data_IF_481669461963
#
_entry.id   IF_481669461963
#
_cell.length_a   1.000
_cell.length_b   1.000
_cell.length_c   1.000
_cell.angle_alpha   90.00
_cell.angle_beta   90.00
_cell.angle_gamma   90.00
#
_symmetry.space_group_name_H-M   'P 1'
#
loop_
_entity.id
_entity.type
_entity.pdbx_description
1 polymer ?
#
# COMPACT_ATOMS: atom_id res chain seq x y z
N UNK A 1 -10.75 4.98 0.80
CA UNK A 1 -11.63 5.99 0.87
C UNK A 1 -11.33 6.34 -0.50
N UNK A 2 -12.89 7.08 -1.00
CA UNK A 2 -13.00 7.88 -2.75
C UNK A 2 -12.09 8.72 -2.98
N UNK A 3 -11.62 9.13 -4.43
CA UNK A 3 -10.61 10.09 -4.66
C UNK A 3 -11.38 11.23 -4.25
N UNK A 4 -10.56 12.47 -3.73
CA UNK A 4 -11.22 13.36 -3.34
C UNK A 4 -10.85 14.83 -4.30
N UNK A 5 -11.64 15.48 -4.65
CA UNK A 5 -11.48 17.26 -5.37
C UNK A 5 -10.22 17.51 -4.02
N UNK A 6 -9.27 18.15 -4.06
CA UNK A 6 -7.93 19.05 -3.39
C UNK A 6 -8.86 20.28 -3.05
N UNK A 7 -9.03 20.69 -1.84
CA UNK A 7 -9.38 21.83 -1.49
C UNK A 7 -8.72 22.58 -0.39
N UNK A 8 -8.76 23.94 -0.46
CA UNK A 8 -7.59 24.71 0.56
C UNK A 8 -8.63 25.02 1.70
N UNK A 9 -8.26 25.67 2.70
CA UNK A 9 -8.79 25.75 4.00
C UNK A 9 -10.27 26.60 3.72
N UNK A 10 -10.52 27.82 2.58
CA UNK A 10 -11.46 28.28 2.16
C UNK A 10 -12.37 27.40 1.46
N UNK A 11 -12.34 25.90 1.24
CA UNK A 11 -13.16 25.30 -0.22
C UNK A 11 -12.63 25.48 -1.68
N UNK A 12 -11.89 26.14 -1.84
CA UNK A 12 -11.50 26.60 -3.21
C UNK A 12 -10.98 25.26 -3.54
N UNK A 13 -11.19 25.05 -4.97
CA UNK A 13 -10.82 23.55 -5.35
C UNK A 13 -9.23 23.83 -5.94
N UNK A 14 -8.26 23.14 -5.76
CA UNK A 14 -6.88 23.31 -6.36
C UNK A 14 -7.12 22.90 -7.91
N UNK A 15 -6.20 23.52 -8.68
CA UNK A 15 -6.17 23.48 -9.90
C UNK A 15 -4.70 23.18 -10.25
N UNK A 16 -4.49 22.72 -11.32
CA UNK A 16 -2.95 22.74 -11.91
C UNK A 16 -2.90 22.82 -13.40
N UNK A 17 -2.46 23.52 -14.20
CA UNK A 17 -1.76 23.78 -15.53
C UNK A 17 -1.11 22.04 -15.86
N UNK A 18 -1.69 21.51 -17.25
CA UNK A 18 -1.11 20.81 -17.66
C UNK A 18 0.00 20.63 -18.50
N UNK A 19 0.91 21.37 -18.63
CA UNK A 19 1.91 21.88 -19.46
C UNK A 19 3.04 22.65 -18.57
N UNK A 20 2.95 22.68 -17.38
CA UNK A 20 3.50 23.17 -16.72
C UNK A 20 3.24 22.98 -15.32
N UNK A 21 4.15 23.49 -14.43
CA UNK A 21 4.13 23.25 -12.61
C UNK A 21 2.99 24.06 -12.03
N UNK A 22 2.99 25.23 -12.78
CA UNK A 22 1.64 26.24 -12.15
C UNK A 22 0.52 25.16 -11.31
N UNK A 23 -0.21 26.38 -10.55
CA UNK A 23 -1.32 25.62 -9.66
C UNK A 23 -1.95 26.74 -9.16
N UNK A 24 -3.55 26.98 -8.57
CA UNK A 24 -4.72 28.01 -8.94
C UNK A 24 -5.44 26.90 -8.03
N UNK A 25 -6.41 28.31 -7.90
CA UNK A 25 -8.04 28.28 -7.09
C UNK A 25 -9.08 28.38 -7.38
N UNK A 26 -10.17 27.29 -8.21
CA UNK A 26 -11.24 27.50 -8.12
C UNK A 26 -12.13 27.53 -7.38
N UNK A 27 -13.12 29.09 -7.51
CA UNK A 27 -14.23 28.55 -6.32
C UNK A 27 -15.55 28.16 -6.86
N UNK A 28 -16.24 26.90 -6.28
CA UNK A 28 -16.81 26.27 -6.53
C UNK A 28 -18.51 27.25 -6.86
N UNK A 29 -18.37 27.99 -5.75
CA UNK A 29 -19.76 29.11 -5.64
C UNK A 29 -20.30 29.90 -6.31
N UNK A 30 -18.67 30.59 -6.85
CA UNK A 30 -18.62 32.00 -7.82
C UNK A 30 -18.29 31.46 -9.55
N UNK A 31 -17.66 30.19 -9.21
CA UNK A 31 -17.07 30.19 -10.60
C UNK A 31 -15.75 31.10 -10.92
N UNK A 32 -15.66 31.66 -10.48
CA UNK A 32 -14.26 32.57 -10.04
C UNK A 32 -13.12 31.74 -10.24
N UNK A 33 -11.74 31.51 -11.19
CA UNK A 33 -10.54 31.25 -11.12
C UNK A 33 -9.43 31.90 -10.76
N UNK A 34 -8.75 31.61 -10.08
CA UNK A 34 -7.65 32.36 -10.01
C UNK A 34 -5.94 31.70 -9.96
N UNK A 35 -5.17 31.83 -10.39
CA UNK A 35 -3.57 31.36 -10.66
C UNK A 35 -2.87 31.65 -9.26
N UNK A 36 -2.16 30.90 -8.81
CA UNK A 36 -1.55 31.14 -7.26
C UNK A 36 -0.68 32.78 -7.12
N UNK A 37 0.23 32.51 -8.41
CA UNK A 37 0.45 33.91 -8.58
C UNK A 37 -0.38 35.32 -9.24
N UNK A 38 -1.73 35.17 -9.23
CA UNK A 38 -2.39 36.43 -9.25
C UNK A 38 -2.31 36.80 -10.93
N UNK A 39 -1.66 36.09 -12.03
CA UNK A 39 -1.87 36.60 -13.51
C UNK A 39 -2.57 36.19 -14.06
N UNK A 40 -3.73 35.62 -13.24
CA UNK A 40 -4.54 34.59 -14.28
C UNK A 40 -5.94 34.67 -13.43
N UNK A 41 -6.98 35.40 -13.93
CA UNK A 41 -8.15 35.49 -13.38
C UNK A 41 -9.29 35.74 -13.66
N UNK A 42 -9.81 34.47 -14.06
CA UNK A 42 -11.25 34.56 -14.99
C UNK A 42 -12.57 34.30 -14.32
N UNK A 43 -13.58 33.82 -15.36
CA UNK A 43 -14.48 32.83 -14.89
C UNK A 43 -14.21 31.38 -15.81
N UNK A 44 -14.58 30.54 -14.73
CA UNK A 44 -14.70 29.07 -15.62
C UNK A 44 -13.04 29.17 -15.12
N UNK A 45 -12.69 27.03 -15.32
CA UNK A 45 -11.39 27.00 -15.36
C UNK A 45 -10.91 27.00 -17.01
N UNK A 46 -9.38 27.71 -16.74
CA UNK A 46 -8.35 27.90 -18.42
C UNK A 46 -8.28 26.67 -19.16
N UNK A 47 -8.50 26.74 -20.33
CA UNK A 47 -7.80 25.38 -20.91
C UNK A 47 -6.28 25.20 -21.21
N UNK A 48 -6.65 23.73 -20.52
CA UNK A 48 -5.14 23.33 -20.15
C UNK A 48 -4.98 23.31 -18.64
N UNK A 49 -5.96 23.84 -18.27
CA UNK A 49 -5.88 23.43 -16.58
C UNK A 49 -6.87 22.67 -15.97
N UNK A 50 -6.83 21.58 -15.01
CA UNK A 50 -7.26 20.58 -14.41
C UNK A 50 -7.10 20.24 -13.05
N UNK A 51 -8.67 20.13 -12.80
CA UNK A 51 -8.99 19.65 -11.23
C UNK A 51 -7.70 18.97 -10.79
N UNK A 52 -7.65 19.60 -9.16
CA UNK A 52 -6.29 18.38 -8.62
C UNK A 52 -7.21 17.75 -8.07
N UNK A 53 -7.15 16.06 -8.33
CA UNK A 53 -7.84 14.63 -7.44
C UNK A 53 -6.70 14.56 -6.65
N UNK A 54 -6.79 14.12 -5.70
CA UNK A 54 -6.25 13.19 -4.71
C UNK A 54 -6.67 12.04 -5.11
N UNK A 55 -5.80 10.91 -5.86
CA UNK A 55 -6.24 9.44 -6.01
C UNK A 55 -6.53 9.11 -4.95
N UNK A 56 -7.60 8.31 -4.66
CA UNK A 56 -7.31 7.13 -2.88
C UNK A 56 -6.61 6.58 -3.11
N UNK A 57 -5.37 6.23 -4.47
CA UNK A 57 -4.21 5.26 -4.00
C UNK A 57 -2.80 6.13 -3.47
N UNK A 58 -3.03 7.36 -2.87
CA UNK A 58 -1.96 7.96 -2.26
C UNK A 58 -2.52 7.89 -0.57
N UNK A 59 -2.48 6.97 -0.13
CA UNK A 59 -2.84 6.39 0.87
C UNK A 59 -1.62 4.56 1.37
N UNK A 60 -2.12 4.47 0.25
CA UNK A 60 -1.35 2.61 0.23
C UNK A 60 0.38 3.43 -0.57
N UNK A 61 0.76 2.42 0.23
CA UNK A 61 0.99 0.66 1.29
C UNK A 61 0.92 1.32 2.98
N UNK A 62 0.40 3.20 3.26
CA UNK A 62 0.40 3.21 4.58
C UNK A 62 -0.96 2.75 5.40
N UNK A 63 -0.59 1.58 6.08
CA UNK A 63 -1.80 0.49 6.97
C UNK A 63 -2.47 1.43 7.71
N UNK A 64 -1.85 2.32 8.86
CA UNK A 64 -2.89 3.23 9.28
C UNK A 64 -4.00 3.59 8.65
N UNK A 65 -3.90 4.10 7.16
CA UNK A 65 -4.54 4.78 6.25
C UNK A 65 -5.70 3.60 6.23
N UNK A 66 -5.73 2.35 6.33
CA UNK A 66 -6.18 1.53 5.45
C UNK A 66 -7.20 0.67 7.03
N UNK A 67 -6.78 -0.05 7.70
CA UNK A 67 -7.04 -0.01 9.10
C UNK A 67 -6.51 0.29 10.09
N UNK A 68 -6.92 1.39 10.49
CA UNK A 68 -6.17 2.70 11.46
C UNK A 68 -6.70 2.06 12.94
N UNK A 69 -5.24 1.91 13.75
CA UNK A 69 -5.14 1.76 15.29
C UNK A 69 -6.19 2.28 15.99
N UNK A 70 -6.63 2.15 17.05
CA UNK A 70 -7.54 2.55 17.71
C UNK A 70 -7.10 3.64 19.08
N UNK A 71 -7.63 4.89 19.15
CA UNK A 71 -7.29 6.12 19.73
C UNK A 71 -6.13 5.54 21.30
N UNK A 72 -6.49 4.48 21.90
CA UNK A 72 -6.17 4.28 23.22
C UNK A 72 -4.94 3.65 22.91
N UNK A 73 -4.54 2.97 21.65
CA UNK A 73 -3.35 2.40 21.34
C UNK A 73 -1.87 2.95 22.14
N UNK A 74 -1.47 1.96 22.78
CA UNK A 74 -0.12 2.39 23.44
C UNK A 74 1.39 2.34 22.58
N UNK A 75 1.35 3.63 22.19
CA UNK A 75 2.58 3.88 20.77
C UNK A 75 4.07 3.86 21.43
N UNK A 76 4.23 4.17 22.31
CA UNK A 76 5.50 4.37 22.93
C UNK A 76 6.27 2.84 23.22
N UNK A 77 7.48 3.02 23.59
CA UNK A 77 8.27 1.73 23.52
C UNK A 77 7.86 1.22 24.90
N UNK A 78 7.85 -0.19 25.15
CA UNK A 78 7.73 -0.65 26.40
C UNK A 78 7.92 -2.02 25.92
N UNK A 79 8.17 -2.62 26.88
CA UNK A 79 9.24 -3.96 27.46
C UNK A 79 8.15 -5.35 27.23
N UNK A 80 8.53 -6.51 26.90
CA UNK A 80 7.57 -7.43 26.76
C UNK A 80 6.57 -7.87 27.59
N UNK A 81 6.98 -7.89 28.60
CA UNK A 81 6.19 -8.09 30.35
C UNK A 81 4.96 -6.60 30.40
N UNK A 82 5.55 -5.69 29.69
CA UNK A 82 4.33 -4.22 29.78
C UNK A 82 2.88 -4.61 28.72
N UNK A 83 3.71 -5.23 27.52
CA UNK A 83 3.12 -5.87 26.50
C UNK A 83 1.88 -6.44 26.68
N UNK A 84 2.44 -7.68 27.45
CA UNK A 84 1.87 -8.51 28.41
C UNK A 84 0.16 -7.88 29.64
N UNK A 85 1.03 -7.17 30.27
CA UNK A 85 0.44 -6.57 30.89
C UNK A 85 -0.70 -6.30 30.19
N UNK A 86 -0.70 -5.09 29.52
CA UNK A 86 -1.64 -4.19 28.79
C UNK A 86 -2.72 -5.09 28.02
N UNK A 87 -2.01 -6.42 27.08
CA UNK A 87 -2.85 -7.29 26.67
C UNK A 87 -3.68 -7.92 27.61
N UNK A 88 -3.71 -7.60 29.24
CA UNK A 88 -4.47 -8.83 29.90
C UNK A 88 -5.59 -7.71 30.21
N UNK A 89 -5.16 -6.40 30.36
CA UNK A 89 -6.58 -5.20 30.74
C UNK A 89 -7.01 -5.20 29.65
N UNK A 90 -7.06 -5.81 28.66
CA UNK A 90 -7.60 -5.56 27.20
C UNK A 90 -7.38 -3.90 26.49
N UNK A 91 -6.03 -3.43 26.96
CA UNK A 91 -5.42 -1.70 26.23
C UNK A 91 -4.63 -2.70 24.99
N UNK A 92 -5.26 -2.46 24.03
CA UNK A 92 -4.40 -2.37 23.06
C UNK A 92 -3.11 -1.90 22.82
N UNK A 93 -1.82 -2.70 22.21
CA UNK A 93 -0.52 -2.35 22.20
C UNK A 93 0.28 -2.30 20.49
N UNK A 94 1.19 -1.82 20.23
CA UNK A 94 1.08 -1.11 18.71
C UNK A 94 1.95 -2.79 18.14
N UNK A 95 2.51 -3.47 19.34
CA UNK A 95 2.95 -4.52 18.99
C UNK A 95 1.81 -5.47 18.41
N UNK A 96 0.96 -6.55 19.57
CA UNK A 96 -0.18 -6.90 19.53
C UNK A 96 -1.34 -6.47 18.36
N UNK A 97 -1.96 -5.28 18.59
CA UNK A 97 -2.46 -4.81 17.56
C UNK A 97 -2.35 -4.54 16.21
N UNK A 98 -0.78 -4.56 16.03
CA UNK A 98 -0.33 -4.68 14.60
C UNK A 98 -0.38 -5.98 13.76
N UNK A 99 0.25 -6.89 14.62
CA UNK A 99 0.28 -8.25 14.30
C UNK A 99 -0.99 -8.60 13.94
N UNK A 100 -2.83 -8.50 15.31
CA UNK A 100 -3.32 -9.04 15.21
C UNK A 100 -4.42 -8.24 14.00
N UNK A 101 -4.16 -7.28 13.10
CA UNK A 101 -5.16 -6.55 12.49
C UNK A 101 -4.30 -6.16 10.87
N UNK A 102 -2.96 -6.33 10.95
CA UNK A 102 -2.09 -6.04 9.97
C UNK A 102 -1.62 -6.84 9.09
N UNK A 103 -1.22 -8.58 10.30
CA UNK A 103 -0.18 -9.51 9.89
C UNK A 103 1.03 -9.34 10.24
N UNK A 104 1.47 -8.06 10.35
CA UNK A 104 3.22 -7.99 10.28
C UNK A 104 3.12 -6.90 11.84
N UNK A 105 4.72 -6.49 12.06
CA UNK A 105 4.91 -5.83 13.42
C UNK A 105 5.03 -4.32 12.92
N UNK A 106 5.28 -3.88 11.70
CA UNK A 106 5.53 -2.35 11.27
C UNK A 106 4.71 -2.07 10.46
N UNK A 107 4.11 -1.24 9.87
CA UNK A 107 4.03 -0.35 8.33
C UNK A 107 4.99 -0.76 7.42
N UNK A 108 4.32 -0.87 6.23
CA UNK A 108 5.25 -1.07 4.98
C UNK A 108 6.82 -0.12 5.16
N UNK A 109 7.42 -0.80 4.40
CA UNK A 109 8.97 -0.58 4.09
C UNK A 109 9.30 -0.59 2.96
N UNK A 110 10.56 0.59 2.40
CA UNK A 110 11.15 0.23 1.21
C UNK A 110 10.11 0.40 0.51
N UNK A 111 9.02 1.61 0.48
CA UNK A 111 8.23 1.58 -0.66
C UNK A 111 8.34 2.50 -2.08
N UNK A 112 8.42 1.46 -2.73
CA UNK A 112 8.82 1.76 -4.22
C UNK A 112 7.07 1.92 -5.04
N UNK A 113 7.21 3.27 -6.13
CA UNK A 113 6.38 3.04 -6.40
C UNK A 113 6.68 2.96 -8.03
N UNK A 114 6.71 1.44 -8.73
CA UNK A 114 6.90 1.06 -9.86
C UNK A 114 5.25 2.32 -11.48
N UNK A 115 4.31 2.09 -10.60
CA UNK A 115 3.45 2.53 -11.36
C UNK A 115 2.68 3.14 -11.25
N UNK A 116 1.24 3.59 -11.59
CA UNK A 116 0.37 4.71 -11.23
C UNK A 116 -0.18 4.08 -10.02
N UNK A 117 -0.28 2.91 -10.05
CA UNK A 117 -1.72 1.33 -9.45
C UNK A 117 -0.59 0.23 -8.94
N UNK A 118 0.56 0.10 -9.46
CA UNK A 118 1.53 -0.51 -8.61
C UNK A 118 2.94 0.04 -8.39
N UNK A 119 2.78 -1.02 -7.05
CA UNK A 119 3.84 -0.68 -6.20
C UNK A 119 4.49 -1.62 -5.11
N UNK A 120 5.79 -1.56 -5.13
CA UNK A 120 6.74 -2.74 -4.21
C UNK A 120 6.85 -1.91 -3.13
N UNK A 121 6.63 -3.11 -2.14
CA UNK A 121 6.96 -2.56 -0.39
C UNK A 121 7.20 -3.92 0.39
N UNK A 122 8.47 -3.61 1.42
CA UNK A 122 8.67 -4.80 2.79
C UNK A 122 7.81 -4.79 3.66
N UNK A 123 7.94 -5.63 4.08
CA UNK A 123 6.64 -5.91 5.90
C UNK A 123 8.09 -6.86 6.64
N UNK A 124 7.68 -6.70 7.87
CA UNK A 124 8.20 -7.18 8.80
C UNK A 124 6.94 -8.95 8.99
N UNK A 125 8.20 -10.04 8.99
CA UNK A 125 7.78 -11.27 8.94
C UNK A 125 7.05 -11.82 8.57
N UNK A 126 5.49 -11.46 7.76
CA UNK A 126 4.96 -11.84 7.19
C UNK A 126 3.90 -11.21 6.10
N UNK A 127 3.24 -11.62 4.88
CA UNK A 127 2.65 -10.95 4.30
C UNK A 127 0.90 -10.76 4.94
N UNK A 128 0.83 -9.36 4.07
CA UNK A 128 -0.26 -9.06 4.64
C UNK A 128 -1.91 -9.03 4.07
N UNK A 129 -2.42 -10.19 4.01
CA UNK A 129 -3.64 -10.54 3.38
C UNK A 129 -4.87 -9.70 3.55
N UNK A 130 -4.83 -9.68 4.77
CA UNK A 130 -5.79 -8.40 6.38
C UNK A 130 -5.92 -7.41 5.25
N UNK A 131 -4.43 -6.57 5.12
CA UNK A 131 -4.30 -5.33 4.71
C UNK A 131 -5.14 -4.99 3.31
N UNK A 132 -4.72 -6.10 2.15
CA UNK A 132 -4.98 -6.17 1.03
C UNK A 132 -7.00 -6.81 1.04
N UNK A 133 -7.00 -7.37 1.59
CA UNK A 133 -8.78 -7.63 1.94
C UNK A 133 -9.18 -6.41 1.92
N UNK A 134 -8.72 -5.78 3.21
CA UNK A 134 -10.09 -4.67 3.85
C UNK A 134 -9.65 -3.08 2.44
N UNK A 135 -8.32 -3.05 2.03
CA UNK A 135 -8.20 -2.45 0.67
C UNK A 135 -9.11 -3.10 -0.76
N UNK A 136 -9.34 -4.33 -0.80
CA UNK A 136 -10.31 -4.67 -1.67
C UNK A 136 -12.23 -4.21 -1.43
N UNK A 137 -12.38 -4.34 0.27
CA UNK A 137 -13.45 -4.29 0.38
C UNK A 137 -13.84 -2.75 -0.05
N UNK A 138 -12.87 -1.53 0.64
CA UNK A 138 -13.06 -0.35 -0.19
C UNK A 138 -13.02 0.24 -1.11
N UNK A 139 -13.24 -0.50 -1.86
CA UNK A 139 -12.67 -0.63 -3.53
C UNK A 139 -13.62 -1.33 -4.08
N UNK A 140 -14.81 -1.65 -3.62
CA UNK A 140 -15.04 -3.11 -4.42
C UNK A 140 -15.15 -3.00 -6.38
N UNK A 141 -15.13 -2.39 -6.98
CA UNK A 141 -15.13 -1.67 -8.55
C UNK A 141 -13.64 -2.06 -8.83
N UNK A 142 -13.02 -2.37 -7.91
CA UNK A 142 -11.32 -2.74 -8.70
C UNK A 142 -11.34 -4.19 -8.09
N UNK A 143 -10.35 -4.61 -9.12
CA UNK A 143 -9.11 -5.88 -9.03
C UNK A 143 -8.01 -5.61 -8.45
N UNK A 144 -7.44 -6.12 -7.12
CA UNK A 144 -6.33 -6.23 -6.57
C UNK A 144 -5.61 -7.65 -7.07
N UNK A 145 -4.45 -7.21 -7.22
CA UNK A 145 -3.36 -8.31 -7.40
C UNK A 145 -2.24 -8.14 -6.59
N UNK A 146 -2.44 -9.33 -5.93
CA UNK A 146 -1.38 -9.16 -4.38
C UNK A 146 -0.34 -10.60 -4.60
N UNK A 147 1.33 -10.20 -4.63
CA UNK A 147 2.05 -11.04 -4.90
C UNK A 147 3.11 -11.03 -3.42
N UNK A 148 3.61 -12.40 -3.31
CA UNK A 148 4.78 -11.79 -1.60
C UNK A 148 5.69 -13.10 -2.14
N UNK A 149 6.72 -12.77 -1.68
CA UNK A 149 7.32 -13.73 -1.04
C UNK A 149 8.59 -12.98 -0.06
N UNK A 150 9.06 -14.02 0.64
CA UNK A 150 10.08 -14.24 1.67
C UNK A 150 11.23 -13.71 1.80
N UNK A 151 12.27 -13.57 2.18
CA UNK A 151 13.58 -13.99 2.38
C UNK A 151 14.08 -14.72 2.16
N UNK A 152 13.63 -16.04 2.75
CA UNK A 152 13.91 -17.43 2.85
C UNK A 152 13.05 -17.92 1.54
N UNK A 153 14.24 -18.11 0.52
CA UNK A 153 13.96 -18.00 -0.92
C UNK A 153 13.31 -19.33 -0.89
N UNK A 154 11.56 -19.32 -1.91
CA UNK A 154 10.93 -20.19 -1.98
C UNK A 154 10.08 -21.28 -1.06
N UNK A 155 10.36 -20.40 0.61
CA UNK A 155 9.17 -20.03 1.81
C UNK A 155 8.41 -19.01 1.23
N UNK A 156 7.36 -19.43 2.20
CA UNK A 156 6.19 -18.03 2.90
C UNK A 156 6.34 -17.09 1.40
N UNK A 157 5.69 -18.21 0.40
CA UNK A 157 5.19 -17.21 -1.05
C UNK A 157 4.11 -17.09 -1.33
N UNK A 158 3.34 -16.55 -1.94
CA UNK A 158 2.32 -16.68 -2.84
C UNK A 158 1.67 -15.63 -3.42
N UNK A 159 0.41 -16.00 -4.31
CA UNK A 159 -0.49 -15.21 -5.09
C UNK A 159 -1.74 -14.83 -4.64
N UNK A 160 -2.14 -13.84 -4.84
CA UNK A 160 -4.29 -13.43 -4.36
C UNK A 160 -4.08 -12.74 -5.36
N UNK A 161 -5.96 -12.92 -5.74
CA UNK A 161 -6.57 -11.80 -6.36
C UNK A 161 -7.56 -11.76 -5.96
N UNK A 162 -8.03 -10.65 -5.48
CA UNK A 162 -9.12 -9.79 -4.53
C UNK A 162 -9.96 -8.76 -5.12
N UNK A 163 -11.32 -9.37 -4.86
CA UNK A 163 -12.17 -8.23 -5.72
C UNK A 163 -13.58 -8.22 -4.40
N UNK A 164 -13.68 -6.92 -4.19
CA UNK A 164 -15.10 -6.72 -3.43
C UNK A 164 -15.08 -7.15 -1.66
N UNK A 165 -13.82 -7.47 -1.45
CA UNK A 165 -13.28 -7.36 -0.21
C UNK A 165 -12.98 -9.36 0.07
N UNK A 166 -13.00 -10.36 -1.27
CA UNK A 166 -12.88 -11.52 -1.10
C UNK A 166 -11.93 -12.08 -1.45
N UNK A 167 -11.26 -13.20 -1.60
CA UNK A 167 -10.54 -13.86 -2.32
C UNK A 167 -10.76 -14.79 -3.85
N UNK A 168 -10.56 -14.02 -4.91
CA UNK A 168 -11.27 -14.55 -6.05
C UNK A 168 -10.28 -15.63 -7.14
N UNK A 169 -9.19 -15.41 -6.61
CA UNK A 169 -8.27 -16.09 -6.74
C UNK A 169 -6.74 -16.38 -5.71
N UNK A 170 -6.35 -17.57 -5.63
CA UNK A 170 -5.01 -18.25 -4.83
C UNK A 170 -4.45 -19.10 -5.22
N UNK A 171 -3.20 -18.71 -5.15
CA UNK A 171 -1.78 -19.68 -5.64
C UNK A 171 -1.20 -19.62 -4.08
N UNK A 172 -1.09 -20.50 -3.10
CA UNK A 172 0.14 -20.49 -2.13
C UNK A 172 0.87 -21.71 -2.39
N UNK A 173 2.49 -22.47 -3.36
CA UNK A 173 2.62 -23.07 -3.15
C UNK A 173 3.49 -23.76 -1.82
N UNK A 174 3.98 -25.36 -1.73
CA UNK A 174 4.36 -25.69 -0.75
C UNK A 174 5.90 -24.90 -0.86
N UNK A 175 6.06 -24.84 0.26
CA UNK A 175 8.00 -24.42 0.79
C UNK A 175 8.30 -25.54 0.15
N UNK A 176 9.48 -24.64 -0.67
CA UNK A 176 10.27 -25.73 -1.13
C UNK A 176 10.03 -26.48 -2.37
N UNK A 177 8.84 -26.23 -2.98
CA UNK A 177 8.69 -26.58 -4.31
C UNK A 177 9.19 -25.52 -5.47
N UNK A 178 9.04 -26.24 -6.76
CA UNK A 178 9.50 -25.28 -7.80
C UNK A 178 8.95 -24.43 -7.92
N UNK A 179 7.37 -24.31 -7.74
CA UNK A 179 6.42 -23.13 -7.97
C UNK A 179 6.88 -21.78 -6.95
N UNK A 180 7.02 -22.64 -6.05
CA UNK A 180 7.42 -21.41 -4.60
C UNK A 180 8.60 -20.37 -5.09
N UNK A 181 9.97 -21.56 -5.62
CA UNK A 181 10.99 -20.89 -6.08
C UNK A 181 10.47 -20.00 -7.45
N UNK A 182 9.52 -20.29 -8.37
CA UNK A 182 9.16 -19.33 -9.34
C UNK A 182 8.42 -18.17 -8.92
N UNK A 183 7.57 -18.20 -7.85
CA UNK A 183 7.13 -16.68 -7.42
C UNK A 183 7.91 -16.08 -7.22
N UNK A 184 9.10 -16.35 -6.41
CA UNK A 184 10.34 -15.56 -5.67
C UNK A 184 11.31 -15.06 -6.32
N UNK A 185 11.36 -16.10 -8.03
CA UNK A 185 12.39 -15.05 -8.80
C UNK A 185 11.42 -14.14 -9.67
N UNK A 186 10.08 -14.38 -9.73
CA UNK A 186 8.93 -13.18 -10.29
C UNK A 186 9.26 -11.77 -10.01
N UNK A 187 9.19 -11.95 -9.02
CA UNK A 187 9.02 -10.44 -7.57
C UNK A 187 10.35 -10.52 -7.67
N UNK A 188 11.65 -11.12 -7.59
CA UNK A 188 12.91 -10.56 -7.30
C UNK A 188 13.75 -11.64 -8.70
N UNK A 189 13.60 -11.35 -9.66
CA UNK A 189 14.01 -11.84 -10.67
C UNK A 189 16.30 -12.53 -10.86
N UNK A 190 16.71 -11.35 -9.52
CA UNK A 190 18.02 -11.23 -9.34
C UNK A 190 18.55 -12.70 -8.64
N UNK A 191 17.50 -13.14 -7.67
CA UNK A 191 17.67 -13.78 -7.09
C UNK A 191 18.01 -15.19 -7.91
N UNK A 192 17.36 -15.41 -8.88
CA UNK A 192 17.44 -16.89 -9.61
C UNK A 192 19.04 -17.20 -10.14
N UNK A 193 19.91 -16.15 -10.07
CA UNK A 193 21.24 -16.70 -10.33
C UNK A 193 22.01 -17.28 -9.30
N UNK A 194 21.53 -16.99 -7.92
CA UNK A 194 21.99 -17.94 -6.77
C UNK A 194 21.46 -19.25 -6.98
N UNK A 195 20.43 -20.03 -8.02
CA UNK A 195 19.82 -21.77 -7.86
C UNK A 195 20.30 -22.35 -9.09
N UNK A 196 20.09 -22.82 -9.13
CA UNK A 196 20.00 -24.01 -10.53
C UNK A 196 18.92 -25.37 -10.32
N UNK A 197 18.48 -24.97 -11.43
CA UNK A 197 17.17 -26.15 -11.59
C UNK A 197 17.83 -27.65 -11.82
N UNK A 198 17.67 -28.39 -10.71
CA UNK A 198 18.19 -29.89 -10.75
C UNK A 198 17.06 -30.97 -9.82
N UNK A 199 16.88 -32.01 -11.39
CA UNK A 199 16.05 -33.11 -10.66
C UNK A 199 14.71 -32.56 -10.56
N UNK A 200 14.10 -31.16 -11.34
CA UNK A 200 13.03 -30.22 -10.89
C UNK A 200 12.59 -29.29 -9.69
N UNK A 201 14.06 -29.46 -9.07
CA UNK A 201 14.14 -28.30 -7.61
C UNK A 201 15.15 -27.69 -8.21
N UNK A 202 15.08 -26.70 -7.25
CA UNK A 202 16.18 -25.10 -7.31
C UNK A 202 16.78 -25.67 -6.14
N UNK A 203 18.27 -25.58 -6.11
CA UNK A 203 19.01 -25.79 -4.90
C UNK A 203 19.81 -24.66 -5.16
N UNK A 204 20.69 -23.97 -4.00
CA UNK A 204 21.11 -22.76 -4.25
C UNK A 204 22.78 -23.27 -4.46
N UNK A 205 23.36 -22.36 -5.67
CA UNK A 205 24.41 -22.72 -5.95
C UNK A 205 25.42 -21.34 -5.38
N UNK A 206 25.01 -20.94 -4.76
CA UNK A 206 26.01 -19.71 -3.83
C UNK A 206 26.82 -20.48 -2.67
N UNK A 207 28.40 -20.48 -2.65
CA UNK A 207 28.85 -20.73 -1.30
C UNK A 207 29.11 -19.91 -0.24
N UNK A 208 28.80 -20.26 1.28
CA UNK A 208 28.90 -19.72 2.30
C UNK A 208 30.04 -18.84 2.39
#
# INVERSE_FOLDING_TARGET
MPAKIVKNSSGYIQCKNTTNDEYGFFNPYTGDFQDVLEKKKQKGLPNGWEIVIEQSFNYFPDFRKIIPPPQNMITRSITFEEMDEYKKQGIPTWYHWNIENWGTKWNALNIIREGINTFIFETAWNSVPKIIAEMSRQFPQVIIEYSYADEDTGYNCGEYEYKAGEIVRQHIPKGGSKEAYEIAFKLFPELKEDYALIENNYQCIIED
#
